data_IF_648763037335
#
_entry.id   IF_648763037335
#
_cell.length_a   1.000
_cell.length_b   1.000
_cell.length_c   1.000
_cell.angle_alpha   90.00
_cell.angle_beta   90.00
_cell.angle_gamma   90.00
#
_symmetry.space_group_name_H-M   'P 1'
#
loop_
_entity.id
_entity.type
_entity.pdbx_description
1 polymer ?
#
# COMPACT_ATOMS: atom_id res chain seq x y z
N UNK A 1 1.19 -40.07 -26.94
CA UNK A 1 2.49 -39.37 -27.90
C UNK A 1 1.98 -38.08 -27.77
N UNK A 2 2.82 -37.26 -27.45
CA UNK A 2 2.68 -35.65 -27.46
C UNK A 2 3.44 -35.39 -29.34
N UNK A 3 2.83 -34.41 -30.20
CA UNK A 3 3.96 -34.38 -31.10
C UNK A 3 4.97 -33.97 -31.02
N UNK A 4 6.03 -34.07 -31.35
CA UNK A 4 7.25 -33.83 -31.40
C UNK A 4 7.43 -32.37 -32.65
N UNK A 5 7.45 -31.62 -32.41
CA UNK A 5 7.92 -30.80 -33.13
C UNK A 5 9.19 -29.85 -32.75
N UNK A 6 10.18 -30.22 -33.49
CA UNK A 6 11.47 -29.74 -33.41
C UNK A 6 11.42 -28.53 -34.30
N UNK A 7 11.71 -27.56 -33.97
CA UNK A 7 12.30 -25.94 -34.44
C UNK A 7 11.70 -25.57 -35.44
N UNK A 8 10.87 -24.63 -35.77
CA UNK A 8 10.31 -23.76 -36.80
C UNK A 8 9.52 -23.25 -35.80
N UNK A 9 9.70 -22.03 -35.40
CA UNK A 9 9.79 -20.70 -35.58
C UNK A 9 10.92 -19.96 -34.10
N UNK A 10 11.80 -19.07 -35.05
CA UNK A 10 12.53 -18.32 -33.83
C UNK A 10 11.94 -17.05 -34.65
N UNK A 11 10.34 -17.47 -33.96
CA UNK A 11 9.53 -15.79 -33.13
C UNK A 11 10.08 -15.22 -32.67
N UNK A 12 11.34 -13.95 -33.76
CA UNK A 12 12.33 -13.68 -33.06
C UNK A 12 11.98 -12.70 -31.80
N UNK A 13 12.93 -13.66 -31.01
CA UNK A 13 12.71 -13.67 -29.45
C UNK A 13 12.81 -11.67 -29.15
N UNK A 14 13.50 -11.10 -30.33
CA UNK A 14 13.58 -9.60 -29.69
C UNK A 14 12.49 -8.99 -29.66
N UNK A 15 11.38 -9.38 -31.05
CA UNK A 15 10.29 -8.48 -30.89
C UNK A 15 9.33 -8.88 -29.92
N UNK A 16 9.31 -10.22 -29.16
CA UNK A 16 8.61 -10.39 -27.87
C UNK A 16 9.45 -9.60 -27.13
N UNK A 17 10.53 -9.68 -26.48
CA UNK A 17 10.82 -8.70 -25.80
C UNK A 17 11.02 -7.25 -25.55
N UNK A 18 11.01 -6.67 -27.04
CA UNK A 18 10.37 -5.64 -27.07
C UNK A 18 8.99 -5.61 -26.88
N UNK A 19 7.76 -6.42 -27.28
CA UNK A 19 6.70 -5.99 -26.98
C UNK A 19 6.73 -6.01 -25.17
N UNK A 20 7.11 -6.84 -24.79
CA UNK A 20 7.38 -6.89 -23.18
C UNK A 20 7.64 -5.74 -22.65
N UNK A 21 8.48 -5.35 -22.81
CA UNK A 21 8.89 -3.65 -22.82
C UNK A 21 8.45 -2.90 -22.91
N UNK A 22 7.35 -2.77 -23.81
CA UNK A 22 6.72 -2.08 -24.25
C UNK A 22 5.37 -2.15 -23.36
N UNK A 23 4.94 -3.29 -23.21
CA UNK A 23 3.50 -3.52 -22.22
C UNK A 23 3.77 -3.34 -20.84
N UNK A 24 5.47 -2.96 -20.64
CA UNK A 24 5.26 -2.83 -18.70
C UNK A 24 5.97 -1.41 -18.79
N UNK A 25 6.11 -0.76 -20.06
CA UNK A 25 6.52 0.81 -19.91
C UNK A 25 5.28 1.52 -19.72
N UNK A 26 3.94 1.11 -20.80
CA UNK A 26 2.81 1.69 -20.93
C UNK A 26 2.01 1.02 -19.33
N UNK A 27 2.43 0.00 -18.59
CA UNK A 27 1.62 -0.29 -17.61
C UNK A 27 2.56 0.27 -16.35
N UNK A 28 3.37 0.81 -16.33
CA UNK A 28 4.04 1.62 -15.91
C UNK A 28 3.14 3.44 -15.79
N UNK A 29 3.74 3.70 -16.66
CA UNK A 29 2.76 4.99 -17.30
C UNK A 29 1.08 4.73 -16.59
N UNK A 30 0.20 4.00 -16.99
CA UNK A 30 -0.76 3.78 -16.13
C UNK A 30 -1.08 3.72 -14.26
N UNK A 31 -0.36 2.98 -13.97
CA UNK A 31 0.35 2.99 -12.29
C UNK A 31 0.18 4.74 -11.91
N UNK A 32 0.96 5.31 -12.65
CA UNK A 32 1.76 6.12 -12.14
C UNK A 32 0.19 7.09 -12.18
N UNK A 33 -0.46 7.31 -13.35
CA UNK A 33 -1.62 8.09 -13.74
C UNK A 33 -2.66 7.58 -12.53
N UNK A 34 -2.99 6.24 -12.27
CA UNK A 34 -3.68 5.52 -11.36
C UNK A 34 -3.66 6.65 -9.99
N UNK A 35 -2.40 6.41 -9.41
CA UNK A 35 -1.54 6.66 -8.08
C UNK A 35 -1.87 8.26 -7.92
N UNK A 36 -1.99 9.31 -8.71
CA UNK A 36 -2.11 10.12 -8.98
C UNK A 36 -3.77 10.44 -8.88
N UNK A 37 -4.38 10.29 -9.14
CA UNK A 37 -5.79 10.14 -9.29
C UNK A 37 -6.13 9.30 -7.75
N UNK A 38 -5.83 8.50 -7.50
CA UNK A 38 -5.95 7.94 -6.08
C UNK A 38 -5.37 9.21 -5.34
N UNK A 39 -4.72 9.43 -4.74
CA UNK A 39 -3.44 10.46 -4.28
C UNK A 39 -4.85 11.93 -3.92
N UNK A 40 -5.25 12.00 -5.09
CA UNK A 40 -6.15 13.02 -5.39
C UNK A 40 -7.21 13.14 -4.04
N UNK A 41 -8.40 12.07 -4.74
CA UNK A 41 -8.68 11.29 -4.13
C UNK A 41 -9.32 11.36 -2.77
N UNK A 42 -8.33 10.86 -1.95
CA UNK A 42 -7.46 10.31 -0.78
C UNK A 42 -7.61 11.22 0.09
N UNK A 43 -6.61 12.33 -0.61
CA UNK A 43 -6.47 13.32 0.06
C UNK A 43 -7.96 14.41 -0.27
N UNK A 44 -8.71 14.66 -0.62
CA UNK A 44 -10.18 15.38 -0.65
C UNK A 44 -10.26 15.06 0.45
N UNK A 45 -10.91 13.80 1.33
CA UNK A 45 -11.46 13.54 2.49
C UNK A 45 -10.65 13.48 3.60
N UNK A 46 -9.13 13.77 3.54
CA UNK A 46 -8.49 13.88 4.24
C UNK A 46 -7.94 14.95 5.35
N UNK A 47 -8.48 15.37 6.81
CA UNK A 47 -8.34 16.03 7.34
C UNK A 47 -7.23 16.02 7.59
N UNK A 48 -6.48 17.63 7.12
CA UNK A 48 -4.79 17.87 8.15
C UNK A 48 -5.04 18.05 9.37
N UNK A 49 -4.46 17.30 9.97
CA UNK A 49 -4.70 17.03 11.44
C UNK A 49 -2.61 16.61 11.70
N UNK A 50 -2.46 18.08 12.91
CA UNK A 50 -0.33 17.65 13.24
C UNK A 50 -0.98 17.24 14.47
N UNK A 51 0.15 16.46 14.93
CA UNK A 51 0.56 16.24 16.36
C UNK A 51 1.54 16.44 16.71
N UNK A 52 1.42 17.02 18.02
CA UNK A 52 2.76 17.71 18.66
C UNK A 52 3.04 16.70 19.38
N UNK A 53 4.38 16.38 19.88
CA UNK A 53 4.67 15.59 21.21
C UNK A 53 4.08 16.38 22.50
N UNK A 54 3.54 15.07 23.33
CA UNK A 54 2.51 15.21 24.49
C UNK A 54 1.48 15.12 23.91
N UNK A 55 0.90 15.19 22.67
CA UNK A 55 -0.55 14.46 22.38
C UNK A 55 -0.71 13.56 22.99
N UNK A 56 -2.08 12.70 23.29
CA UNK A 56 -2.83 11.74 23.46
C UNK A 56 -3.50 11.02 22.23
N UNK A 57 -3.32 10.37 21.83
CA UNK A 57 -3.87 9.76 20.64
C UNK A 57 -4.57 8.30 20.60
N UNK A 58 -5.18 7.65 19.95
CA UNK A 58 -4.97 6.52 19.84
C UNK A 58 -4.89 5.81 18.57
N UNK A 59 -4.43 4.75 18.60
CA UNK A 59 -3.62 3.27 17.84
C UNK A 59 -4.52 3.15 17.14
N UNK A 60 -4.56 2.98 15.86
CA UNK A 60 -5.38 2.03 14.88
C UNK A 60 -4.23 0.57 14.45
N UNK A 61 -4.95 -0.46 15.21
CA UNK A 61 -4.38 -1.57 14.98
C UNK A 61 -5.27 -2.65 14.61
N UNK A 62 -5.25 -3.08 13.56
CA UNK A 62 -6.04 -4.69 12.73
C UNK A 62 -5.71 -5.47 13.48
N UNK A 63 -5.93 -5.99 14.46
CA UNK A 63 -6.23 -7.20 15.52
C UNK A 63 -6.62 -8.36 14.95
N UNK A 64 -6.41 -9.73 14.21
CA UNK A 64 -7.08 -10.80 13.89
C UNK A 64 -6.70 -11.93 15.38
N UNK A 65 -8.07 -12.21 15.57
CA UNK A 65 -8.29 -13.34 16.69
C UNK A 65 -9.02 -14.40 16.09
N UNK A 66 -8.17 -15.73 16.01
CA UNK A 66 -8.99 -16.80 15.76
C UNK A 66 -9.85 -17.34 16.72
N UNK A 67 -11.01 -17.57 16.08
CA UNK A 67 -12.34 -18.15 16.99
C UNK A 67 -13.04 -16.46 17.60
N UNK A 68 -12.64 -15.97 17.10
CA UNK A 68 -13.63 -14.14 17.19
C UNK A 68 -14.12 -13.08 16.17
N UNK A 69 -15.09 -12.90 16.04
CA UNK A 69 -15.28 -11.83 14.62
C UNK A 69 -14.57 -10.72 14.83
N UNK A 70 -13.68 -10.59 13.94
CA UNK A 70 -13.15 -9.07 13.26
C UNK A 70 -14.38 -7.83 13.15
N UNK A 71 -15.29 -8.39 13.06
CA UNK A 71 -16.49 -6.97 13.10
C UNK A 71 -16.47 -6.40 14.37
N UNK A 72 -16.39 -7.65 15.86
CA UNK A 72 -16.54 -7.41 17.01
C UNK A 72 -15.39 -6.63 18.05
N UNK A 73 -14.30 -7.28 17.19
CA UNK A 73 -12.97 -6.63 17.81
C UNK A 73 -12.69 -4.83 17.73
N UNK A 74 -11.75 -3.93 19.34
CA UNK A 74 -11.47 -2.83 19.20
C UNK A 74 -10.68 -2.93 18.34
N UNK A 75 -10.73 -1.91 17.51
CA UNK A 75 -9.35 -1.34 16.26
C UNK A 75 -8.58 -0.31 16.94
N UNK A 76 -9.27 0.39 17.92
CA UNK A 76 -8.32 1.64 18.40
C UNK A 76 -7.89 0.81 19.76
N UNK A 77 -6.70 1.37 20.50
CA UNK A 77 -5.94 1.19 21.22
C UNK A 77 -5.71 2.35 21.99
N UNK A 78 -5.46 2.31 23.59
CA UNK A 78 -5.08 2.85 24.52
C UNK A 78 -4.94 4.82 24.10
N UNK A 79 -4.84 5.42 24.81
CA UNK A 79 -4.10 6.60 24.64
C UNK A 79 -2.38 6.84 24.86
N UNK A 80 -2.44 6.55 23.75
CA UNK A 80 -0.51 6.50 23.49
C UNK A 80 -0.28 8.18 23.15
N UNK A 81 1.12 8.42 24.21
CA UNK A 81 1.48 9.35 24.11
C UNK A 81 2.67 9.80 22.89
N UNK A 82 2.61 10.90 22.14
CA UNK A 82 3.40 11.41 20.64
C UNK A 82 4.66 11.27 21.77
N UNK A 83 5.52 10.80 20.92
CA UNK A 83 7.10 11.63 21.62
C UNK A 83 7.80 12.39 20.83
N UNK A 84 7.80 12.13 19.62
CA UNK A 84 8.15 12.81 18.02
C UNK A 84 7.48 12.77 16.97
N UNK A 85 7.51 13.85 16.02
CA UNK A 85 7.18 13.80 14.47
C UNK A 85 8.71 13.42 13.72
N UNK A 86 7.97 12.49 12.99
CA UNK A 86 9.06 11.90 12.05
C UNK A 86 8.66 12.76 10.67
N UNK A 87 7.37 13.39 10.22
CA UNK A 87 6.81 13.67 8.97
C UNK A 87 5.77 14.18 9.40
N UNK A 88 4.69 14.69 8.32
CA UNK A 88 3.41 15.40 8.38
C UNK A 88 2.59 14.62 9.35
N UNK A 89 2.42 13.14 8.99
CA UNK A 89 1.63 12.28 9.39
C UNK A 89 2.02 11.31 10.08
N UNK A 90 3.81 11.10 10.31
CA UNK A 90 4.23 9.99 10.97
C UNK A 90 4.57 10.40 12.49
N UNK A 91 4.57 9.41 13.12
CA UNK A 91 4.57 10.01 15.01
C UNK A 91 4.73 8.49 15.28
N UNK A 92 5.92 9.05 16.29
CA UNK A 92 6.38 7.94 17.64
C UNK A 92 5.21 8.05 18.51
N UNK A 93 4.70 6.80 18.90
CA UNK A 93 3.92 7.07 19.92
C UNK A 93 4.23 6.16 21.18
N UNK A 94 4.07 6.36 22.25
CA UNK A 94 4.15 5.25 23.62
C UNK A 94 3.09 4.84 24.15
N UNK A 95 2.95 3.89 24.75
CA UNK A 95 2.00 3.49 25.29
C UNK A 95 1.54 4.27 26.91
N UNK A 96 0.56 4.55 27.30
CA UNK A 96 0.84 5.12 28.10
C UNK A 96 0.19 3.65 29.56
N UNK A 97 1.02 3.36 30.27
CA UNK A 97 0.50 2.23 31.33
C UNK A 97 -0.25 2.54 32.06
#
# INVERSE_FOLDING_TARGET
MLPNVTDEENIDVTTYLQRAEEARQLARLRIKKQQRTDSRRYNLRRRHTEYQPGDRVWVWTPIRRRGLSEKLLRRYFGPYRVLRRLGLSLVVAQALE
#
